data_IF_317489167637
#
_entry.id   IF_317489167637
#
_cell.length_a   1.000
_cell.length_b   1.000
_cell.length_c   1.000
_cell.angle_alpha   90.00
_cell.angle_beta   90.00
_cell.angle_gamma   90.00
#
_symmetry.space_group_name_H-M   'P 1'
#
loop_
_entity.id
_entity.type
_entity.pdbx_description
1 polymer ?
#
# COMPACT_ATOMS: atom_id res chain seq x y z
N UNK A 1 12.24 5.45 -18.34
CA UNK A 1 11.37 4.68 -17.38
C UNK A 1 9.71 4.81 -17.37
N UNK A 2 9.22 3.96 -17.44
CA UNK A 2 7.97 3.46 -17.58
C UNK A 2 6.94 4.01 -16.83
N UNK A 3 5.31 5.35 -16.95
CA UNK A 3 5.19 5.79 -16.05
C UNK A 3 3.89 4.31 -15.08
N UNK A 4 4.25 4.73 -13.68
CA UNK A 4 3.75 3.62 -12.73
C UNK A 4 2.11 3.22 -12.84
N UNK A 5 2.00 2.51 -12.68
CA UNK A 5 0.76 2.28 -13.23
C UNK A 5 0.48 2.08 -11.48
N UNK A 6 0.96 1.53 -10.29
CA UNK A 6 0.41 2.12 -8.83
C UNK A 6 1.56 3.29 -8.42
N UNK A 7 0.86 4.32 -7.80
CA UNK A 7 2.17 5.02 -7.04
C UNK A 7 1.34 5.78 -5.68
N UNK A 8 1.81 5.26 -4.46
CA UNK A 8 1.36 5.54 -3.42
C UNK A 8 2.91 6.19 -2.44
N UNK A 9 2.73 7.22 -1.99
CA UNK A 9 3.60 8.44 -1.55
C UNK A 9 3.09 8.61 0.04
N UNK A 10 4.07 7.90 0.65
CA UNK A 10 3.86 8.40 2.16
C UNK A 10 2.58 8.09 2.75
N UNK A 11 1.70 7.21 2.81
CA UNK A 11 0.99 6.99 3.19
C UNK A 11 0.90 5.97 4.19
N UNK A 12 -0.10 7.02 5.27
CA UNK A 12 -0.47 6.54 6.48
C UNK A 12 -1.98 6.07 6.98
N UNK A 13 -1.65 4.74 7.45
CA UNK A 13 -3.52 5.02 7.56
C UNK A 13 -3.32 4.22 9.33
N UNK A 14 -4.97 4.91 10.46
CA UNK A 14 -4.59 4.68 11.50
C UNK A 14 -6.28 3.98 11.89
N UNK A 15 -6.22 3.52 12.36
CA UNK A 15 -7.72 2.26 12.82
C UNK A 15 -7.56 2.60 14.11
N UNK A 16 -8.39 3.73 14.86
CA UNK A 16 -8.71 4.35 15.78
C UNK A 16 -7.28 4.17 16.91
N UNK A 17 -6.62 3.65 18.05
CA UNK A 17 -5.44 3.97 18.19
C UNK A 17 -4.02 2.99 17.41
N UNK A 18 -4.64 2.15 16.57
CA UNK A 18 -3.38 1.61 15.67
C UNK A 18 -2.91 1.91 14.36
N UNK A 19 -1.86 2.36 13.95
CA UNK A 19 -1.37 2.57 13.11
C UNK A 19 -1.02 1.50 12.25
N UNK A 20 -1.72 0.93 11.28
CA UNK A 20 -1.87 -0.16 10.09
C UNK A 20 -0.56 0.01 9.03
N UNK A 21 -0.67 1.15 8.63
CA UNK A 21 0.51 1.45 7.82
C UNK A 21 1.08 3.00 8.09
N UNK A 22 2.58 2.92 7.88
CA UNK A 22 3.50 4.07 8.53
C UNK A 22 4.47 4.86 7.64
N UNK A 23 4.09 5.74 6.61
CA UNK A 23 4.87 6.05 5.65
C UNK A 23 5.14 5.30 4.41
N UNK A 24 4.30 4.78 4.07
CA UNK A 24 4.42 3.68 2.71
C UNK A 24 4.27 3.96 2.03
N UNK A 25 5.64 4.31 1.14
CA UNK A 25 5.99 4.52 -0.30
C UNK A 25 6.22 3.35 -1.14
N UNK A 26 5.79 3.66 -2.28
CA UNK A 26 5.76 1.97 -3.25
C UNK A 26 5.37 2.72 -4.46
N UNK A 27 5.75 2.28 -5.67
CA UNK A 27 5.90 2.29 -7.35
C UNK A 27 5.70 1.32 -7.63
N UNK A 28 4.64 1.35 -8.77
CA UNK A 28 5.04 -0.55 -9.50
C UNK A 28 4.69 0.31 -11.08
N UNK A 29 5.97 -0.34 -11.72
CA UNK A 29 5.61 0.09 -13.32
C UNK A 29 5.41 -1.07 -13.97
N UNK A 30 4.30 -0.35 -15.03
CA UNK A 30 3.24 -0.96 -16.12
C UNK A 30 3.61 -2.26 -16.28
N UNK A 31 3.29 -3.67 -16.10
CA UNK A 31 3.69 -4.89 -16.96
C UNK A 31 4.53 -5.67 -15.79
N UNK A 32 4.64 -5.28 -14.65
CA UNK A 32 5.12 -6.19 -13.37
C UNK A 32 4.49 -6.91 -12.94
N UNK A 33 4.97 -7.55 -12.43
CA UNK A 33 4.47 -8.55 -10.97
C UNK A 33 5.23 -8.71 -9.90
N UNK A 34 4.37 -8.05 -8.51
CA UNK A 34 5.34 -7.66 -7.31
C UNK A 34 4.44 -9.14 -6.15
N UNK A 35 5.04 -9.43 -5.30
CA UNK A 35 4.63 -10.18 -4.21
C UNK A 35 4.58 -9.08 -3.07
N UNK A 36 2.93 -8.92 -2.15
CA UNK A 36 3.54 -8.34 -1.11
C UNK A 36 4.04 -9.27 0.13
N UNK A 37 4.34 -9.15 0.80
CA UNK A 37 5.03 -10.19 2.12
C UNK A 37 5.15 -9.76 3.22
N UNK A 38 4.80 -10.28 4.78
CA UNK A 38 5.15 -9.55 6.11
C UNK A 38 4.58 -10.58 6.47
N UNK A 39 4.53 -10.23 7.96
CA UNK A 39 3.93 -11.34 9.15
C UNK A 39 2.38 -11.07 9.28
N UNK A 40 1.48 -11.71 9.97
CA UNK A 40 0.39 -11.40 10.12
C UNK A 40 -0.09 -10.24 10.66
N UNK A 41 -0.88 -9.56 10.35
CA UNK A 41 -1.04 -7.71 11.30
C UNK A 41 -0.21 -6.89 10.17
N UNK A 42 0.90 -7.21 9.38
CA UNK A 42 1.85 -5.82 9.25
C UNK A 42 1.29 -5.11 8.06
N UNK A 43 -0.31 -5.58 8.13
CA UNK A 43 -0.66 -4.00 7.16
C UNK A 43 -1.10 -4.60 5.59
N UNK A 44 -0.74 -5.65 5.26
CA UNK A 44 -0.69 -6.32 3.61
C UNK A 44 -2.44 -5.61 3.53
N UNK A 45 -3.02 -6.31 3.79
CA UNK A 45 -4.61 -6.33 3.79
C UNK A 45 -4.88 -4.44 3.69
N UNK A 46 -4.27 -3.81 4.33
CA UNK A 46 -4.87 -2.39 4.25
C UNK A 46 -4.23 -1.65 3.27
N UNK A 47 -2.77 -2.12 2.80
CA UNK A 47 -2.48 -1.57 1.99
C UNK A 47 -2.69 -2.03 0.76
N UNK A 48 -3.14 -3.37 0.39
CA UNK A 48 -4.01 -3.64 -1.23
C UNK A 48 -5.39 -2.76 -1.34
N UNK A 49 -5.99 -2.54 -0.22
CA UNK A 49 -7.22 -1.93 0.08
C UNK A 49 -7.26 -0.39 -0.56
N UNK A 50 -6.00 0.22 0.09
CA UNK A 50 -5.87 1.57 -0.54
C UNK A 50 -5.74 1.83 -2.09
N UNK A 51 -4.68 0.96 -2.30
CA UNK A 51 -4.55 0.50 -4.04
C UNK A 51 -5.53 0.29 -4.90
N UNK A 52 -6.50 -0.58 -4.11
CA UNK A 52 -8.02 -1.03 -5.20
C UNK A 52 -9.08 -0.07 -4.74
N UNK A 53 -8.57 1.32 -4.49
CA UNK A 53 -9.83 2.19 -3.79
C UNK A 53 -10.75 1.90 -3.12
N UNK A 54 -11.02 0.75 -2.26
CA UNK A 54 -11.45 0.10 -1.04
C UNK A 54 -11.35 0.92 0.08
N UNK A 55 -10.23 1.59 0.25
CA UNK A 55 -10.02 2.74 1.58
C UNK A 55 -9.81 3.94 1.00
N UNK A 56 -9.79 4.96 1.35
CA UNK A 56 -9.53 5.92 1.72
C UNK A 56 -8.49 6.62 2.54
N UNK A 57 -7.54 7.27 1.99
CA UNK A 57 -6.66 7.93 2.79
C UNK A 57 -6.76 8.53 4.54
#
# INVERSE_FOLDING_TARGET
MSEPVIDVSELTRRFGATTALTSVSVSVPRGAVYGLVGANGAGKTTLIKHVLGLLRP
#
